data_IF_982248292276
#
_entry.id   IF_982248292276
#
_cell.length_a   1.000
_cell.length_b   1.000
_cell.length_c   1.000
_cell.angle_alpha   90.00
_cell.angle_beta   90.00
_cell.angle_gamma   90.00
#
_symmetry.space_group_name_H-M   'P 1'
#
loop_
_entity.id
_entity.type
_entity.pdbx_description
1 polymer ?
#
# COMPACT_ATOMS: atom_id res chain seq x y z
N UNK A 1 54.94 26.62 -9.56
CA UNK A 1 54.60 28.03 -9.25
C UNK A 1 52.91 27.82 -8.86
N UNK A 2 52.84 28.06 -7.33
CA UNK A 2 51.44 28.30 -6.88
C UNK A 2 50.56 29.71 -7.80
N UNK A 3 49.85 29.41 -8.33
CA UNK A 3 48.61 30.43 -8.53
C UNK A 3 47.56 30.72 -7.32
N UNK A 4 48.01 31.72 -6.38
CA UNK A 4 47.44 32.45 -5.98
C UNK A 4 46.44 33.30 -6.76
N UNK A 5 45.11 32.87 -6.16
CA UNK A 5 43.72 33.05 -6.36
C UNK A 5 43.64 34.45 -5.68
N UNK A 6 43.01 35.60 -5.98
CA UNK A 6 42.90 36.71 -5.18
C UNK A 6 41.87 36.60 -4.35
N UNK A 7 41.82 36.13 -2.99
CA UNK A 7 40.74 36.34 -2.17
C UNK A 7 39.73 37.49 -2.16
N UNK A 8 39.15 37.59 -3.27
CA UNK A 8 37.74 38.64 -3.20
C UNK A 8 37.38 38.72 -1.92
N UNK A 9 37.55 39.66 -0.89
CA UNK A 9 36.58 40.06 0.23
C UNK A 9 35.17 40.19 -0.35
N UNK A 10 33.87 39.16 0.07
CA UNK A 10 32.90 39.96 -0.23
C UNK A 10 32.65 41.34 0.58
N UNK A 11 32.13 42.11 -0.22
CA UNK A 11 31.91 43.41 -0.11
C UNK A 11 30.41 43.16 1.16
N UNK A 12 30.57 42.86 2.64
CA UNK A 12 30.36 43.31 3.72
C UNK A 12 30.01 44.66 3.76
N UNK A 13 28.95 45.60 4.57
CA UNK A 13 28.78 46.64 4.37
C UNK A 13 28.47 48.02 3.99
N UNK A 14 27.74 47.95 3.59
CA UNK A 14 26.46 49.08 3.57
C UNK A 14 25.41 49.08 2.72
N UNK A 15 24.51 48.08 2.98
CA UNK A 15 22.84 48.67 2.62
C UNK A 15 22.31 49.72 3.32
N UNK A 16 22.34 50.83 2.23
CA UNK A 16 21.77 51.72 2.97
C UNK A 16 20.82 51.50 3.65
N UNK A 17 20.57 52.15 4.71
CA UNK A 17 18.90 52.04 5.58
C UNK A 17 17.75 52.48 4.92
N UNK A 18 17.93 53.35 3.88
CA UNK A 18 16.67 53.49 2.84
C UNK A 18 16.10 52.26 2.16
N UNK A 19 17.28 51.75 1.36
CA UNK A 19 16.97 50.27 1.06
C UNK A 19 16.15 48.91 1.38
N UNK A 20 16.34 49.04 2.91
CA UNK A 20 16.04 48.36 3.47
C UNK A 20 14.34 48.42 4.40
N UNK A 21 14.20 49.26 4.75
CA UNK A 21 12.57 50.27 4.78
C UNK A 21 11.87 49.88 3.43
N UNK A 22 12.14 49.90 2.62
CA UNK A 22 11.54 49.63 0.92
C UNK A 22 11.03 48.28 1.04
N UNK A 23 11.96 47.64 1.71
CA UNK A 23 11.82 45.91 1.64
C UNK A 23 10.57 45.69 2.02
N UNK A 24 10.54 46.10 3.71
CA UNK A 24 9.89 45.87 4.43
C UNK A 24 8.49 46.21 4.31
N UNK A 25 8.64 47.21 3.85
CA UNK A 25 6.90 48.35 3.28
C UNK A 25 6.23 47.02 2.08
N UNK A 26 7.18 47.06 0.84
CA UNK A 26 6.70 45.71 0.71
C UNK A 26 6.34 44.29 0.91
N UNK A 27 6.96 44.09 1.86
CA UNK A 27 6.36 43.02 2.78
C UNK A 27 5.07 43.29 2.89
N UNK A 28 4.93 44.14 3.85
CA UNK A 28 3.68 44.30 4.57
C UNK A 28 2.83 44.80 3.47
N UNK A 29 2.45 45.41 2.35
CA UNK A 29 1.68 45.34 1.37
C UNK A 29 1.27 44.03 1.03
N UNK A 30 2.04 43.28 0.74
CA UNK A 30 2.20 41.77 0.24
C UNK A 30 1.08 40.55 1.03
N UNK A 31 1.33 40.94 2.74
CA UNK A 31 0.93 40.66 3.73
C UNK A 31 -0.49 41.06 3.90
N UNK A 32 -0.90 42.38 3.59
CA UNK A 32 -2.17 43.02 3.88
C UNK A 32 -2.71 42.45 2.54
N UNK A 33 -2.31 42.17 1.49
CA UNK A 33 -2.94 41.49 -0.29
C UNK A 33 -3.45 40.25 0.26
N UNK A 34 -2.22 39.52 1.02
CA UNK A 34 -2.94 37.73 1.03
C UNK A 34 -3.75 37.93 2.40
N UNK A 35 -3.85 38.41 3.09
CA UNK A 35 -5.00 38.79 4.61
C UNK A 35 -6.25 38.77 3.78
N UNK A 36 -6.40 39.86 2.71
CA UNK A 36 -7.45 40.57 2.19
C UNK A 36 -8.47 39.11 0.94
N UNK A 37 -7.25 38.81 0.58
CA UNK A 37 -7.54 37.05 -0.53
C UNK A 37 -8.01 36.16 0.35
N UNK A 38 -7.26 35.82 1.88
CA UNK A 38 -7.54 34.63 2.82
C UNK A 38 -8.93 35.42 3.02
N UNK A 39 -9.47 36.18 3.20
CA UNK A 39 -10.85 36.83 4.02
C UNK A 39 -11.71 36.32 2.80
N UNK A 40 -11.48 36.95 1.45
CA UNK A 40 -12.57 36.72 0.57
C UNK A 40 -12.54 34.96 0.18
N UNK A 41 -11.57 34.11 0.29
CA UNK A 41 -11.79 32.40 -0.25
C UNK A 41 -12.12 32.36 1.08
N UNK A 42 -12.24 32.81 2.43
CA UNK A 42 -13.12 32.08 3.40
C UNK A 42 -14.37 32.13 3.52
N UNK A 43 -15.08 32.90 2.69
CA UNK A 43 -16.40 33.04 2.33
C UNK A 43 -16.44 32.71 1.37
N UNK A 44 -16.24 31.79 0.37
CA UNK A 44 -16.14 31.39 -0.56
C UNK A 44 -16.43 29.78 -0.50
N UNK A 45 -15.63 29.15 0.77
CA UNK A 45 -15.21 27.98 1.06
C UNK A 45 -16.30 27.36 2.00
N UNK A 46 -17.16 26.02 1.78
CA UNK A 46 -18.02 25.67 2.53
C UNK A 46 -17.83 25.54 4.14
N UNK A 47 -19.13 26.04 4.97
CA UNK A 47 -18.66 26.23 6.45
C UNK A 47 -17.81 24.97 6.76
N UNK A 48 -17.54 24.15 6.66
CA UNK A 48 -17.31 22.46 7.51
C UNK A 48 -15.47 22.97 7.07
N UNK A 49 -14.78 23.74 6.22
CA UNK A 49 -13.39 23.83 5.67
C UNK A 49 -13.05 24.84 6.27
N UNK A 50 -13.81 26.31 6.59
CA UNK A 50 -13.12 27.38 6.46
C UNK A 50 -12.06 27.25 8.02
N UNK A 51 -12.39 26.34 9.04
CA UNK A 51 -11.48 26.44 10.01
C UNK A 51 -9.78 26.59 10.35
N UNK A 52 -9.83 24.74 9.32
CA UNK A 52 -8.69 23.99 8.98
C UNK A 52 -8.17 24.63 7.98
N UNK A 53 -9.10 25.26 6.58
CA UNK A 53 -8.12 25.89 5.56
C UNK A 53 -7.61 27.60 6.27
N UNK A 54 -8.29 28.51 7.02
CA UNK A 54 -7.84 29.69 7.85
C UNK A 54 -6.59 29.38 8.65
N UNK A 55 -6.60 28.14 9.36
CA UNK A 55 -5.48 28.04 10.02
C UNK A 55 -4.46 27.58 9.62
N UNK A 56 -4.14 26.88 8.13
CA UNK A 56 -3.10 26.56 7.43
C UNK A 56 -2.75 27.48 6.93
N UNK A 57 -3.54 28.46 6.17
CA UNK A 57 -3.01 29.68 5.33
C UNK A 57 -1.88 30.74 5.88
N UNK A 58 -2.50 30.77 7.31
CA UNK A 58 -2.45 31.66 8.34
C UNK A 58 -1.00 31.13 8.91
N UNK A 59 -0.90 30.26 9.39
CA UNK A 59 0.66 29.30 9.26
C UNK A 59 0.99 29.25 8.15
N UNK A 60 0.81 28.92 6.98
CA UNK A 60 1.78 29.33 5.49
C UNK A 60 2.23 30.77 5.43
N UNK A 61 1.35 31.51 5.47
CA UNK A 61 1.46 33.32 5.40
C UNK A 61 2.72 33.48 6.71
N UNK A 62 2.54 32.93 7.80
CA UNK A 62 3.53 33.46 9.17
C UNK A 62 5.01 32.82 8.50
N UNK A 63 5.07 31.48 7.96
CA UNK A 63 6.42 30.78 7.05
C UNK A 63 6.99 31.97 6.70
N UNK A 64 6.16 31.94 5.39
CA UNK A 64 6.66 32.72 4.03
C UNK A 64 6.85 33.98 5.21
N UNK A 65 6.60 35.09 5.89
CA UNK A 65 6.89 35.76 5.89
C UNK A 65 7.85 35.61 6.98
N UNK A 66 8.14 34.67 8.01
CA UNK A 66 9.47 34.66 9.03
C UNK A 66 10.47 34.25 7.96
N UNK A 67 10.36 33.67 6.62
CA UNK A 67 11.56 33.45 5.63
C UNK A 67 12.17 34.72 5.06
N UNK A 68 10.76 35.55 4.51
CA UNK A 68 11.30 36.41 4.20
C UNK A 68 11.82 37.67 4.95
N UNK A 69 11.40 37.69 6.00
CA UNK A 69 11.80 38.48 7.02
C UNK A 69 13.21 37.91 7.37
N UNK A 70 13.93 37.07 7.36
CA UNK A 70 14.95 36.27 7.91
C UNK A 70 15.94 36.17 6.13
N UNK A 71 15.52 36.33 5.53
CA UNK A 71 16.24 36.98 4.10
C UNK A 71 16.76 38.74 3.82
N UNK A 72 15.62 39.16 4.08
CA UNK A 72 16.07 41.39 4.41
C UNK A 72 17.28 41.48 5.93
N UNK A 73 16.76 40.32 6.75
CA UNK A 73 18.08 40.89 7.96
C UNK A 73 19.35 40.47 7.76
N UNK A 74 19.30 38.66 6.83
CA UNK A 74 20.74 37.77 6.83
C UNK A 74 20.77 37.94 5.00
N UNK A 75 20.76 39.08 4.23
CA UNK A 75 21.10 38.69 3.10
C UNK A 75 22.71 37.81 2.53
N UNK A 76 22.36 36.62 1.51
CA UNK A 76 23.10 35.84 1.23
C UNK A 76 23.20 34.72 2.18
N UNK A 77 22.67 34.53 3.21
CA UNK A 77 22.80 33.16 4.29
C UNK A 77 21.29 32.26 3.68
N UNK A 78 20.61 32.75 3.50
CA UNK A 78 18.93 31.99 2.88
C UNK A 78 18.88 31.92 1.53
N UNK A 79 19.81 31.45 1.13
CA UNK A 79 19.68 31.14 -0.61
C UNK A 79 18.70 29.92 -0.55
N UNK A 80 17.00 29.77 -0.69
CA UNK A 80 16.52 28.81 -0.94
C UNK A 80 16.68 27.68 -2.26
N UNK A 81 17.33 28.72 -3.11
CA UNK A 81 18.13 27.62 -4.59
C UNK A 81 18.87 26.82 -4.34
N UNK A 82 20.09 27.03 -3.18
CA UNK A 82 20.89 26.13 -2.39
C UNK A 82 20.30 24.95 -1.77
N UNK A 83 19.44 25.13 -1.16
CA UNK A 83 18.71 24.10 -0.04
C UNK A 83 17.69 23.22 -0.58
N UNK A 84 17.30 23.54 -1.60
CA UNK A 84 16.65 22.83 -2.46
C UNK A 84 17.45 21.68 -3.48
N UNK A 85 18.25 22.27 -4.51
CA UNK A 85 19.47 21.72 -4.85
C UNK A 85 20.12 20.58 -4.09
N UNK A 86 20.60 21.05 -2.82
CA UNK A 86 21.69 20.05 -1.50
C UNK A 86 19.89 19.14 -1.33
N UNK A 87 19.07 19.47 -1.43
CA UNK A 87 17.77 18.26 -0.98
C UNK A 87 17.60 17.42 -1.66
N UNK A 88 17.52 17.82 -2.66
CA UNK A 88 17.16 17.39 -4.27
C UNK A 88 18.49 15.99 -4.68
N UNK A 89 19.59 16.98 -4.59
CA UNK A 89 21.00 16.15 -4.74
C UNK A 89 21.51 14.82 -3.49
N UNK A 90 20.90 15.42 -2.29
CA UNK A 90 20.21 14.09 -1.18
C UNK A 90 19.58 12.56 -1.50
N UNK A 91 18.73 13.37 -2.18
CA UNK A 91 17.50 12.25 -2.36
C UNK A 91 17.82 11.25 -3.27
N UNK A 92 17.97 11.89 -4.38
CA UNK A 92 19.52 11.75 -5.70
C UNK A 92 20.29 10.63 -5.42
N UNK A 93 20.80 10.67 -4.09
CA UNK A 93 21.76 9.86 -3.51
C UNK A 93 21.40 8.64 -3.02
N UNK A 94 20.19 8.85 -2.30
CA UNK A 94 19.42 7.60 -1.60
C UNK A 94 18.90 6.17 -2.35
N UNK A 95 19.61 5.18 -1.85
CA UNK A 95 19.20 4.16 -3.17
C UNK A 95 17.46 4.38 -3.05
N UNK A 96 17.07 3.43 -4.19
CA UNK A 96 15.84 2.90 -3.98
C UNK A 96 14.72 2.83 -3.44
N UNK A 97 15.49 2.16 -2.59
CA UNK A 97 14.39 1.48 -0.87
C UNK A 97 14.08 2.52 -0.68
N UNK A 98 15.14 3.29 0.02
CA UNK A 98 14.99 4.56 1.07
C UNK A 98 14.43 5.59 0.46
N UNK A 99 14.13 5.59 -1.02
CA UNK A 99 13.43 6.65 -1.68
C UNK A 99 12.18 6.16 -1.76
N UNK A 100 11.61 4.96 -1.75
CA UNK A 100 10.48 4.42 -1.35
C UNK A 100 9.30 4.97 -0.25
N UNK A 101 10.69 4.42 0.93
CA UNK A 101 10.09 4.36 2.10
C UNK A 101 10.50 5.75 2.91
N UNK A 102 11.02 6.89 2.61
CA UNK A 102 10.61 8.22 2.55
C UNK A 102 9.45 8.67 1.96
N UNK A 103 9.04 8.55 0.40
CA UNK A 103 8.15 9.16 0.54
C UNK A 103 6.52 8.35 1.18
N UNK A 104 6.96 7.20 1.54
CA UNK A 104 6.04 6.54 2.65
C UNK A 104 5.65 7.92 4.00
N UNK A 105 6.81 8.00 4.55
CA UNK A 105 6.50 9.06 5.37
C UNK A 105 6.20 10.04 5.26
N UNK A 106 6.67 10.43 4.31
CA UNK A 106 6.13 12.18 3.57
C UNK A 106 4.85 12.15 3.67
N UNK A 107 4.04 10.87 2.93
CA UNK A 107 2.83 11.10 2.69
C UNK A 107 1.78 11.11 4.17
N UNK A 108 2.58 10.24 5.37
CA UNK A 108 1.34 10.70 6.55
C UNK A 108 0.95 11.51 6.98
N UNK A 109 1.92 13.14 7.07
CA UNK A 109 1.08 14.31 7.59
C UNK A 109 0.41 14.87 6.51
N UNK A 110 0.60 14.20 5.75
CA UNK A 110 -0.28 15.03 4.62
C UNK A 110 -1.62 14.13 4.55
N UNK A 111 -1.78 12.78 4.72
CA UNK A 111 -2.72 12.37 5.00
C UNK A 111 -3.94 12.27 6.12
N UNK A 112 -2.67 12.51 7.51
CA UNK A 112 -2.80 13.75 8.78
C UNK A 112 -4.32 14.65 8.66
N UNK A 113 -3.76 15.76 7.34
CA UNK A 113 -3.96 16.78 7.38
C UNK A 113 -5.20 16.85 6.49
N UNK A 114 -5.32 15.82 5.34
CA UNK A 114 -6.42 15.49 4.48
C UNK A 114 -7.82 15.09 5.86
N UNK A 115 -7.16 13.59 6.84
CA UNK A 115 -8.31 13.37 7.80
C UNK A 115 -8.99 14.43 8.24
N UNK A 116 -8.30 15.55 8.99
CA UNK A 116 -8.42 16.76 10.15
C UNK A 116 -9.56 17.48 8.94
N UNK A 117 -9.26 17.37 7.69
CA UNK A 117 -9.91 18.36 6.47
C UNK A 117 -11.22 18.03 6.12
N UNK A 118 -11.13 16.76 5.62
CA UNK A 118 -12.60 15.72 5.30
C UNK A 118 -12.21 14.46 5.05
N UNK A 119 -13.35 13.54 5.98
CA UNK A 119 -12.51 12.62 6.56
C UNK A 119 -13.53 11.55 5.26
N UNK A 120 -14.13 11.36 4.68
CA UNK A 120 -15.13 11.18 4.10
C UNK A 120 -14.82 11.45 2.78
N UNK A 121 -15.12 12.81 2.45
CA UNK A 121 -14.69 13.09 0.70
C UNK A 121 -13.28 12.98 0.04
N UNK A 122 -12.35 13.54 0.95
CA UNK A 122 -10.97 13.54 0.52
C UNK A 122 -9.94 12.39 0.89
N UNK A 123 -10.14 12.03 2.17
CA UNK A 123 -9.22 11.51 3.04
C UNK A 123 -9.38 9.62 2.57
N UNK A 124 -10.83 9.54 2.26
CA UNK A 124 -10.70 7.78 1.70
C UNK A 124 -10.29 7.79 0.84
N UNK A 125 -10.40 8.60 -0.36
CA UNK A 125 -9.96 8.05 -2.01
C UNK A 125 -8.14 7.95 -1.90
N UNK A 126 -7.97 9.30 -1.23
CA UNK A 126 -6.46 9.71 -1.23
C UNK A 126 -5.48 8.66 -0.16
N UNK A 127 -6.32 7.94 0.88
CA UNK A 127 -5.68 6.73 1.85
C UNK A 127 -6.07 5.74 0.79
N UNK A 128 -6.97 5.23 0.12
CA UNK A 128 -6.93 4.11 -0.57
C UNK A 128 -5.50 4.02 -1.51
N UNK A 129 -5.51 5.84 -2.16
CA UNK A 129 -4.34 5.34 -3.04
C UNK A 129 -3.03 5.45 -2.97
N UNK A 130 -2.83 5.96 -1.26
CA UNK A 130 -1.27 5.86 -0.41
C UNK A 130 -1.50 4.59 0.01
N UNK A 131 -2.65 3.32 0.58
CA UNK A 131 -2.48 1.98 0.62
C UNK A 131 -2.37 1.41 -0.88
N UNK A 132 -2.73 1.67 -2.07
CA UNK A 132 -2.06 1.09 -3.10
C UNK A 132 -0.71 1.29 -3.02
N UNK A 133 -0.10 2.56 -2.97
CA UNK A 133 1.03 2.93 -3.21
C UNK A 133 2.06 2.02 -2.30
N UNK A 134 1.92 1.53 -1.01
CA UNK A 134 2.46 0.74 0.04
C UNK A 134 2.36 -0.49 -0.47
N UNK A 135 1.43 -1.49 -0.78
CA UNK A 135 1.28 -2.68 -1.28
C UNK A 135 2.12 -2.80 -2.47
N UNK A 136 2.39 -1.43 -3.42
CA UNK A 136 3.01 -1.80 -4.43
C UNK A 136 4.76 -1.41 -3.54
N UNK A 137 4.94 -0.96 -2.83
CA UNK A 137 6.31 -0.81 -1.92
C UNK A 137 6.56 -2.44 -1.49
N UNK A 138 5.55 -3.05 -0.76
CA UNK A 138 5.55 -4.08 -0.44
C UNK A 138 6.07 -5.38 -0.92
N UNK A 139 5.07 -4.82 -2.27
CA UNK A 139 5.44 -6.06 -3.57
C UNK A 139 6.58 -5.90 -4.30
N UNK A 140 7.10 -4.78 -4.26
CA UNK A 140 8.72 -4.21 -4.91
C UNK A 140 10.08 -5.51 -3.95
N UNK A 141 9.76 -5.20 -2.73
CA UNK A 141 10.36 -5.71 -1.80
C UNK A 141 10.33 -7.33 -1.70
N UNK A 142 8.86 -8.48 -2.04
CA UNK A 142 8.64 -9.68 -1.82
C UNK A 142 9.48 -9.93 -3.54
N UNK A 143 9.45 -9.11 -4.50
CA UNK A 143 9.61 -10.02 -5.68
C UNK A 143 11.56 -9.81 -5.68
N UNK A 144 11.94 -9.19 -5.07
CA UNK A 144 13.31 -8.96 -4.97
C UNK A 144 13.80 -10.22 -3.93
N UNK A 145 12.85 -9.97 -2.98
CA UNK A 145 13.55 -11.38 -2.04
C UNK A 145 13.55 -13.11 -2.87
N UNK A 146 12.15 -12.72 -3.59
CA UNK A 146 11.85 -13.83 -3.61
C UNK A 146 12.87 -14.38 -5.25
N UNK A 147 13.52 -12.88 -6.12
CA UNK A 147 14.62 -12.96 -6.87
C UNK A 147 15.76 -13.93 -5.93
N UNK A 148 16.10 -13.39 -5.07
CA UNK A 148 17.37 -14.10 -4.21
C UNK A 148 16.97 -15.55 -3.56
N UNK A 149 15.82 -15.26 -3.37
CA UNK A 149 15.66 -17.36 -2.90
C UNK A 149 15.77 -17.92 -3.80
N UNK A 150 15.46 -17.80 -5.16
CA UNK A 150 15.35 -18.91 -6.21
C UNK A 150 16.51 -18.84 -7.12
N UNK A 151 17.84 -18.38 -6.68
CA UNK A 151 18.86 -18.05 -6.79
C UNK A 151 19.75 -19.91 -6.20
N UNK A 152 18.80 -20.32 -5.40
CA UNK A 152 19.12 -21.11 -4.47
C UNK A 152 18.42 -22.23 -4.70
N UNK A 153 19.30 -23.65 -4.95
CA UNK A 153 18.56 -24.54 -5.18
C UNK A 153 17.10 -24.75 -3.96
N UNK A 154 18.26 -24.90 -2.68
CA UNK A 154 16.93 -24.84 -1.45
C UNK A 154 16.06 -23.98 -1.67
N UNK A 155 16.33 -22.94 -1.82
CA UNK A 155 14.98 -22.02 -2.21
C UNK A 155 13.69 -22.12 -3.15
N UNK A 156 14.55 -22.66 -4.59
CA UNK A 156 13.27 -23.13 -5.06
C UNK A 156 12.78 -24.31 -4.46
N UNK A 157 13.22 -24.90 -3.69
CA UNK A 157 12.13 -26.47 -3.27
C UNK A 157 11.63 -25.86 -2.05
N UNK A 158 11.48 -24.94 -1.24
CA UNK A 158 10.86 -23.98 -0.09
C UNK A 158 9.87 -23.29 -1.06
N UNK A 159 10.21 -22.86 -2.23
CA UNK A 159 8.85 -22.16 -2.53
C UNK A 159 7.89 -22.85 -3.34
N UNK A 160 8.49 -24.15 -4.05
CA UNK A 160 7.43 -25.02 -4.27
C UNK A 160 6.86 -25.83 -3.37
N UNK A 161 7.46 -25.90 -2.30
CA UNK A 161 6.57 -26.56 -0.56
C UNK A 161 5.81 -25.48 -0.32
N UNK A 162 6.15 -24.61 -0.57
CA UNK A 162 4.57 -23.18 0.19
C UNK A 162 3.77 -23.27 -1.16
N UNK A 163 4.08 -23.14 -2.38
CA UNK A 163 2.96 -23.33 -3.65
C UNK A 163 1.99 -24.36 -3.63
N UNK A 164 2.78 -25.27 -3.58
CA UNK A 164 1.95 -26.71 -2.93
C UNK A 164 0.73 -26.61 -2.18
N UNK A 165 1.31 -26.22 -0.70
CA UNK A 165 0.48 -26.15 0.19
C UNK A 165 -0.30 -24.49 0.72
N UNK A 166 -0.24 -23.94 -0.54
CA UNK A 166 -0.97 -22.62 -0.59
C UNK A 166 -2.32 -22.86 -1.95
N UNK A 167 -1.77 -23.74 -2.95
CA UNK A 167 -2.67 -24.51 -3.65
C UNK A 167 -3.89 -25.42 -3.25
N UNK A 168 -3.57 -25.88 -2.72
CA UNK A 168 -4.43 -26.85 -1.65
C UNK A 168 -5.21 -26.31 -0.82
N UNK A 169 -4.45 -24.84 -0.25
CA UNK A 169 -5.60 -24.26 0.80
C UNK A 169 -6.50 -23.53 0.20
N UNK A 170 -6.07 -22.94 -1.32
CA UNK A 170 -7.05 -22.57 -1.77
C UNK A 170 -8.01 -23.11 -2.58
N UNK A 171 -7.87 -24.27 -3.60
CA UNK A 171 -8.92 -25.36 -3.71
C UNK A 171 -9.93 -25.76 -2.23
N UNK A 172 -9.64 -26.09 -1.26
CA UNK A 172 -10.03 -26.51 -0.33
C UNK A 172 -10.95 -25.37 0.50
N UNK A 173 -10.47 -23.71 0.50
CA UNK A 173 -11.54 -22.55 0.47
C UNK A 173 -12.05 -22.74 -0.27
N UNK A 174 -12.22 -22.63 -1.15
CA UNK A 174 -13.11 -22.99 -2.80
C UNK A 174 -14.32 -23.69 -2.68
N UNK A 175 -13.27 -25.10 -2.41
CA UNK A 175 -14.95 -26.04 -2.46
C UNK A 175 -15.51 -26.04 -0.81
N UNK A 176 -14.86 -25.73 -0.42
CA UNK A 176 -16.09 -25.16 0.95
C UNK A 176 -17.09 -24.06 0.61
N UNK A 177 -17.14 -23.30 0.12
CA UNK A 177 -17.95 -21.95 -0.55
C UNK A 177 -18.72 -22.46 -1.60
N UNK A 178 -17.90 -23.53 -2.76
CA UNK A 178 -19.06 -24.05 -3.44
C UNK A 178 -19.66 -24.99 -2.72
N UNK A 179 -19.48 -26.59 -1.66
CA UNK A 179 -20.56 -27.09 -1.29
C UNK A 179 -21.04 -26.40 -0.25
N UNK A 180 -21.08 -25.19 0.45
CA UNK A 180 -21.64 -24.67 1.05
C UNK A 180 -23.02 -24.11 0.39
N UNK A 181 -22.78 -23.79 -1.12
CA UNK A 181 -24.13 -23.01 -1.69
C UNK A 181 -24.84 -24.32 -2.64
N UNK A 182 -24.02 -25.33 -3.00
CA UNK A 182 -24.31 -26.11 -3.79
C UNK A 182 -25.26 -27.33 -3.00
N UNK A 183 -24.65 -27.97 -2.03
CA UNK A 183 -24.86 -29.29 -0.85
C UNK A 183 -24.58 -30.19 -1.66
N UNK A 184 -23.73 -30.25 -2.61
CA UNK A 184 -22.92 -31.34 -3.17
C UNK A 184 -21.46 -31.50 -3.53
N UNK A 185 -20.68 -32.51 -3.70
CA UNK A 185 -18.74 -32.00 -3.51
C UNK A 185 -18.49 -31.25 -4.42
N UNK A 186 -17.75 -30.19 -4.10
CA UNK A 186 -17.42 -29.31 -5.23
C UNK A 186 -16.79 -29.93 -5.95
N UNK A 187 -15.84 -31.04 -6.51
CA UNK A 187 -15.09 -31.88 -7.18
C UNK A 187 -16.49 -31.61 -8.60
N UNK A 188 -17.87 -31.69 -8.86
CA UNK A 188 -18.56 -31.58 -9.88
C UNK A 188 -18.62 -30.12 -10.01
N UNK A 189 -17.85 -28.86 -9.82
CA UNK A 189 -17.41 -27.87 -10.63
C UNK A 189 -16.55 -27.65 -11.07
N UNK A 190 -15.69 -28.40 -11.79
CA UNK A 190 -14.01 -28.29 -11.41
C UNK A 190 -13.95 -26.83 -12.34
N UNK A 191 -14.57 -26.38 -12.85
CA UNK A 191 -14.26 -24.71 -14.13
C UNK A 191 -14.34 -23.68 -13.09
N UNK A 192 -15.64 -23.59 -12.05
CA UNK A 192 -15.69 -22.54 -11.15
C UNK A 192 -15.09 -22.78 -9.86
N UNK A 193 -14.52 -24.36 -9.22
CA UNK A 193 -13.72 -24.39 -8.58
C UNK A 193 -11.97 -23.74 -9.04
N UNK A 194 -11.67 -24.07 -9.98
CA UNK A 194 -10.49 -23.46 -10.09
C UNK A 194 -10.81 -22.08 -10.70
N UNK A 195 -11.71 -21.15 -11.32
CA UNK A 195 -11.43 -19.58 -10.55
C UNK A 195 -11.93 -19.10 -9.41
N UNK A 196 -12.32 -20.14 -8.46
CA UNK A 196 -12.74 -19.48 -7.50
C UNK A 196 -10.99 -19.63 -6.60
N UNK A 197 -10.36 -20.63 -6.57
CA UNK A 197 -9.19 -20.93 -6.52
C UNK A 197 -7.89 -19.87 -6.80
N UNK A 198 -7.95 -19.24 -7.57
CA UNK A 198 -7.19 -18.17 -8.32
C UNK A 198 -7.63 -17.24 -7.86
N UNK A 199 -8.54 -16.16 -7.63
CA UNK A 199 -9.26 -15.44 -7.19
C UNK A 199 -9.22 -15.44 -5.40
N UNK A 200 -8.78 -16.74 -4.50
CA UNK A 200 -8.20 -16.91 -3.54
C UNK A 200 -6.96 -16.13 -2.94
N UNK A 201 -6.00 -16.37 -4.12
CA UNK A 201 -4.30 -16.51 -4.32
C UNK A 201 -4.17 -15.02 -3.88
N UNK A 202 -4.89 -13.61 -3.79
CA UNK A 202 -4.34 -12.73 -3.48
C UNK A 202 -4.79 -12.41 -1.74
N UNK A 203 -5.78 -13.24 -1.22
CA UNK A 203 -6.00 -13.10 -0.10
C UNK A 203 -5.35 -14.06 0.72
N UNK A 204 -4.96 -15.11 -0.01
CA UNK A 204 -3.46 -16.15 0.73
C UNK A 204 -2.42 -15.70 0.93
N UNK A 205 -1.96 -14.52 -0.01
CA UNK A 205 -0.69 -13.98 0.54
C UNK A 205 -1.36 -12.98 1.10
N UNK A 206 -2.25 -12.29 1.21
CA UNK A 206 -2.40 -11.26 2.21
C UNK A 206 -2.35 -11.59 3.80
N UNK A 207 -3.02 -13.10 4.20
CA UNK A 207 -2.76 -13.86 5.24
C UNK A 207 -1.66 -14.03 5.42
N UNK A 208 -0.62 -14.92 4.58
CA UNK A 208 0.56 -15.07 4.76
C UNK A 208 1.79 -14.45 4.85
N UNK A 209 1.05 -12.98 4.39
CA UNK A 209 1.86 -11.73 4.64
C UNK A 209 1.43 -11.10 6.28
N UNK A 210 0.62 -11.65 6.59
CA UNK A 210 0.66 -11.41 8.29
C UNK A 210 1.44 -12.63 8.85
N UNK A 211 1.49 -13.82 8.50
CA UNK A 211 1.83 -14.85 9.12
C UNK A 211 3.57 -14.66 9.62
N UNK A 212 4.20 -13.75 8.23
CA UNK A 212 5.29 -13.54 7.75
C UNK A 212 6.03 -12.53 8.47
N UNK A 213 5.16 -11.54 8.43
CA UNK A 213 5.47 -10.23 9.84
C UNK A 213 5.67 -10.58 10.97
N UNK A 214 4.43 -11.65 11.51
CA UNK A 214 4.98 -11.63 13.03
C UNK A 214 6.10 -12.32 13.38
N UNK A 215 6.77 -13.54 12.30
CA UNK A 215 8.23 -14.25 12.40
C UNK A 215 8.94 -13.27 11.97
N UNK A 216 8.81 -12.07 10.63
CA UNK A 216 9.99 -11.18 11.44
C UNK A 216 9.98 -10.31 12.02
N UNK A 217 8.88 -9.29 12.93
CA UNK A 217 9.20 -8.77 13.93
C UNK A 217 9.57 -9.44 15.36
N UNK A 218 9.29 -11.04 15.56
CA UNK A 218 10.09 -11.57 16.79
C UNK A 218 11.40 -12.30 16.20
N UNK A 219 11.85 -11.75 14.96
CA UNK A 219 13.18 -12.03 14.87
C UNK A 219 14.00 -10.78 14.75
N UNK A 220 13.38 -9.85 14.29
CA UNK A 220 14.18 -8.63 14.54
C UNK A 220 14.58 -7.99 15.75
N UNK A 221 14.51 -8.27 17.01
CA UNK A 221 15.18 -8.12 18.23
C UNK A 221 16.66 -9.54 17.78
N UNK A 222 16.13 -10.38 17.93
CA UNK A 222 17.30 -11.61 17.04
C UNK A 222 18.52 -10.94 16.21
N UNK A 223 17.72 -10.19 15.03
CA UNK A 223 19.05 -9.46 14.20
C UNK A 223 19.67 -8.42 14.52
N UNK A 224 18.89 -7.47 15.57
CA UNK A 224 19.66 -6.18 16.21
C UNK A 224 20.73 -7.12 17.43
N UNK A 225 20.28 -7.74 18.44
CA UNK A 225 21.32 -8.67 18.78
C UNK A 225 22.11 -9.47 18.54
N UNK A 226 21.60 -10.05 17.21
CA UNK A 226 22.50 -11.26 16.31
C UNK A 226 23.34 -9.67 15.06
N UNK A 227 23.28 -8.92 15.29
CA UNK A 227 24.39 -7.47 14.57
C UNK A 227 25.30 -7.51 14.99
N UNK A 228 25.41 -7.76 16.31
CA UNK A 228 26.40 -7.75 17.72
C UNK A 228 27.17 -8.98 17.09
N UNK A 229 26.46 -10.44 17.08
CA UNK A 229 26.79 -11.97 16.35
C UNK A 229 27.28 -11.85 14.81
N UNK A 230 27.10 -10.45 13.96
CA UNK A 230 26.52 -10.93 12.52
C UNK A 230 28.48 -10.56 12.40
N UNK A 231 29.56 -9.75 13.02
CA UNK A 231 30.92 -9.53 13.74
C UNK A 231 31.53 -10.68 13.67
N UNK A 232 30.76 -11.85 14.52
CA UNK A 232 31.43 -13.58 14.56
C UNK A 232 31.27 -14.37 13.51
N UNK A 233 30.01 -13.83 12.83
CA UNK A 233 29.46 -15.36 11.80
C UNK A 233 28.81 -14.87 10.59
N UNK A 234 29.82 -14.45 10.12
CA UNK A 234 28.93 -13.39 8.48
C UNK A 234 28.25 -14.24 7.76
N UNK A 235 29.13 -15.37 7.30
CA UNK A 235 27.96 -16.72 7.04
C UNK A 235 26.47 -17.23 7.14
N UNK A 236 26.03 -16.70 8.40
CA UNK A 236 25.00 -17.61 8.80
C UNK A 236 23.80 -15.83 8.88
N UNK A 237 24.50 -14.59 8.70
CA UNK A 237 23.62 -13.64 8.40
C UNK A 237 23.74 -13.15 6.66
N UNK A 238 24.62 -13.79 6.38
CA UNK A 238 24.23 -13.62 4.71
C UNK A 238 23.09 -14.97 3.94
N UNK A 239 22.99 -16.15 4.82
CA UNK A 239 22.36 -16.89 4.71
C UNK A 239 21.00 -16.56 4.96
N UNK A 240 20.49 -16.12 6.18
CA UNK A 240 19.26 -15.72 6.23
C UNK A 240 18.77 -14.66 5.81
N UNK A 241 19.77 -13.36 5.64
CA UNK A 241 19.30 -11.66 5.21
C UNK A 241 19.19 -11.67 4.14
N UNK A 242 20.29 -12.59 3.14
CA UNK A 242 20.59 -12.27 1.71
C UNK A 242 21.39 -10.61 1.55
N UNK A 243 21.25 -10.25 2.81
CA UNK A 243 22.08 -8.72 2.27
C UNK A 243 23.69 -9.19 3.00
N UNK A 244 24.54 -8.61 2.34
CA UNK A 244 26.03 -8.22 2.17
C UNK A 244 25.89 -7.18 3.30
N UNK A 245 26.39 -7.06 4.47
CA UNK A 245 26.35 -5.44 5.45
C UNK A 245 27.57 -5.14 5.27
N UNK A 246 28.23 -4.48 3.94
CA UNK A 246 29.35 -4.01 3.89
C UNK A 246 29.42 -2.55 4.58
N UNK A 247 30.62 -3.03 4.86
CA UNK A 247 30.45 -2.06 6.73
C UNK A 247 30.89 -0.63 6.41
N UNK A 248 30.62 -0.27 5.55
CA UNK A 248 31.04 1.33 4.53
C UNK A 248 30.15 2.52 4.28
N UNK A 249 28.54 1.53 4.46
CA UNK A 249 27.98 2.35 3.54
C UNK A 249 26.73 2.30 4.50
N UNK A 250 26.48 2.36 5.51
CA UNK A 250 25.27 2.00 5.77
C UNK A 250 24.57 2.70 7.25
N UNK A 251 24.84 4.33 7.16
CA UNK A 251 24.76 5.12 8.74
C UNK A 251 23.38 4.85 8.96
N UNK A 252 22.45 4.34 8.11
CA UNK A 252 20.88 4.18 8.57
C UNK A 252 20.33 3.11 8.51
N UNK A 253 20.70 1.94 8.53
CA UNK A 253 20.21 0.12 8.30
C UNK A 253 19.43 0.17 9.72
N UNK A 254 20.00 0.39 10.92
CA UNK A 254 18.96 0.10 11.94
C UNK A 254 17.83 0.83 12.16
N UNK A 255 17.92 2.33 11.64
CA UNK A 255 16.68 3.30 11.36
C UNK A 255 15.70 2.69 10.43
N UNK A 256 16.43 2.26 9.06
CA UNK A 256 15.64 1.54 7.92
C UNK A 256 14.99 0.35 8.37
N UNK A 257 15.68 -0.53 9.43
CA UNK A 257 15.25 -1.76 9.66
C UNK A 257 13.85 -1.58 10.58
N UNK A 258 14.03 -0.68 11.95
CA UNK A 258 13.06 -0.37 12.60
C UNK A 258 11.55 0.09 12.08
N UNK A 259 12.21 1.22 10.69
CA UNK A 259 10.91 1.40 10.18
C UNK A 259 10.28 0.50 9.27
N UNK A 260 10.91 -0.56 8.62
CA UNK A 260 10.64 -1.72 8.01
C UNK A 260 9.88 -2.83 9.12
N UNK A 261 10.02 -2.97 9.94
CA UNK A 261 9.19 -3.67 11.02
C UNK A 261 7.66 -3.34 11.09
N UNK A 262 7.67 -2.04 11.72
CA UNK A 262 6.58 -1.17 11.84
C UNK A 262 5.77 -1.00 10.64
N UNK A 263 6.10 -1.10 10.25
CA UNK A 263 5.62 -0.56 8.30
C UNK A 263 5.18 -1.83 7.82
N UNK A 264 5.48 -3.24 7.62
CA UNK A 264 5.37 -4.46 7.70
C UNK A 264 3.92 -4.57 8.75
N UNK A 265 4.53 -4.22 10.20
CA UNK A 265 3.18 -4.76 11.28
C UNK A 265 2.05 -3.50 10.61
N UNK A 266 2.32 -2.56 10.22
CA UNK A 266 1.06 -1.50 9.64
C UNK A 266 -0.50 -2.07 8.70
N UNK A 267 0.80 -2.84 7.89
CA UNK A 267 0.63 -3.28 6.41
C UNK A 267 -0.09 -4.44 6.54
N UNK A 268 0.02 -5.61 7.36
CA UNK A 268 0.01 -6.63 7.94
C UNK A 268 -0.97 -6.92 8.76
N UNK A 269 -2.08 -5.68 9.11
CA UNK A 269 -2.59 -6.06 10.28
C UNK A 269 -4.14 -5.03 9.58
N UNK A 270 -3.80 -3.69 8.74
CA UNK A 270 -4.63 -3.03 8.37
C UNK A 270 -5.32 -3.76 6.84
N UNK A 271 -4.48 -4.61 6.30
CA UNK A 271 -4.55 -4.82 5.03
C UNK A 271 -5.62 -6.16 4.78
N UNK A 272 -5.49 -6.93 5.63
CA UNK A 272 -6.43 -8.13 6.12
C UNK A 272 -7.74 -7.55 6.57
N UNK A 273 -7.78 -6.55 7.32
CA UNK A 273 -9.05 -6.00 8.03
C UNK A 273 -9.73 -4.83 6.64
N UNK A 274 -9.13 -4.55 6.31
CA UNK A 274 -9.86 -4.04 5.01
C UNK A 274 -10.37 -4.67 3.93
N UNK A 275 -9.57 -5.56 3.83
CA UNK A 275 -9.95 -6.47 2.59
C UNK A 275 -11.20 -8.09 3.37
N UNK A 276 -11.14 -8.02 4.56
CA UNK A 276 -12.70 -8.56 5.70
C UNK A 276 -13.72 -7.89 5.22
N UNK A 277 -13.76 -6.59 5.93
CA UNK A 277 -14.63 -5.41 5.71
C UNK A 277 -15.01 -5.04 4.64
N UNK A 278 -14.69 -5.28 3.22
CA UNK A 278 -15.06 -5.45 2.18
C UNK A 278 -15.50 -6.71 1.56
N UNK A 279 -14.85 -7.99 2.13
CA UNK A 279 -15.43 -8.68 1.29
C UNK A 279 -16.90 -9.19 2.49
N UNK A 280 -17.33 -8.52 3.31
CA UNK A 280 -18.06 -8.66 4.73
C UNK A 280 -19.35 -7.42 3.69
N UNK A 281 -18.91 -6.63 2.98
CA UNK A 281 -19.88 -5.50 2.91
C UNK A 281 -20.39 -6.21 1.14
N UNK A 282 -19.71 -6.98 0.36
CA UNK A 282 -19.60 -7.71 -0.46
C UNK A 282 -20.14 -8.87 -0.97
N UNK A 283 -20.35 -9.64 0.46
CA UNK A 283 -20.56 -11.09 0.39
C UNK A 283 -22.15 -11.66 -0.36
N UNK A 284 -23.07 -10.70 -0.62
CA UNK A 284 -24.28 -11.57 -1.17
C UNK A 284 -24.04 -10.92 -2.41
N UNK A 285 -22.97 -10.26 -3.28
CA UNK A 285 -22.84 -9.98 -5.03
C UNK A 285 -21.67 -11.12 -4.97
N UNK A 286 -20.64 -11.95 -4.43
CA UNK A 286 -19.74 -12.89 -4.02
C UNK A 286 -20.34 -13.94 -4.21
N UNK A 287 -21.43 -14.39 -3.92
CA UNK A 287 -22.65 -15.44 -3.50
C UNK A 287 -22.84 -15.06 -5.10
N UNK A 288 -23.57 -14.32 -5.65
CA UNK A 288 -24.43 -14.39 -7.07
C UNK A 288 -23.77 -14.63 -7.92
N UNK A 289 -22.36 -13.87 -7.74
CA UNK A 289 -21.75 -14.66 -8.91
C UNK A 289 -20.80 -15.88 -9.22
N UNK A 290 -20.70 -16.24 -8.02
CA UNK A 290 -20.03 -17.61 -7.72
C UNK A 290 -21.26 -18.65 -8.18
N UNK A 291 -22.72 -18.28 -8.00
CA UNK A 291 -23.97 -19.31 -8.43
C UNK A 291 -24.05 -19.27 -10.11
N UNK A 292 -23.76 -18.04 -10.45
CA UNK A 292 -23.46 -17.46 -11.74
C UNK A 292 -23.09 -18.21 -12.54
N UNK A 293 -21.41 -18.37 -11.90
CA UNK A 293 -20.23 -19.10 -12.63
C UNK A 293 -20.59 -20.20 -12.98
N UNK A 294 -21.14 -21.20 -11.53
CA UNK A 294 -21.39 -22.52 -11.61
C UNK A 294 -22.47 -22.94 -12.80
N UNK A 295 -23.82 -21.91 -12.88
CA UNK A 295 -24.85 -22.11 -13.36
C UNK A 295 -24.52 -22.09 -15.02
N UNK A 296 -23.25 -21.28 -15.52
CA UNK A 296 -22.96 -20.86 -16.93
C UNK A 296 -21.88 -21.62 -17.21
N UNK A 297 -20.85 -21.97 -16.50
CA UNK A 297 -19.25 -22.37 -16.94
C UNK A 297 -19.74 -24.12 -16.51
N UNK A 298 -20.76 -24.95 -15.33
CA UNK A 298 -20.24 -25.79 -14.96
C UNK A 298 -21.89 -26.89 -15.52
N UNK A 299 -22.63 -25.88 -15.52
CA UNK A 299 -23.93 -26.64 -15.62
C UNK A 299 -24.40 -26.79 -17.23
N UNK A 300 -25.30 -27.68 -17.70
CA UNK A 300 -25.49 -27.70 -19.15
C UNK A 300 -27.03 -28.48 -19.33
N UNK A 301 -27.84 -27.15 -20.32
CA UNK A 301 -28.86 -27.66 -20.61
C UNK A 301 -29.57 -29.34 -20.67
N UNK A 302 -29.84 -29.99 -19.82
CA UNK A 302 -30.17 -31.66 -20.01
C UNK A 302 -31.51 -31.80 -19.74
N UNK A 303 -31.52 -32.94 -20.77
CA UNK A 303 -33.04 -33.59 -21.12
C UNK A 303 -33.27 -34.59 -20.06
N UNK A 304 -31.98 -35.38 -19.76
CA UNK A 304 -32.43 -36.49 -18.19
C UNK A 304 -33.13 -36.44 -17.24
N UNK A 305 -33.65 -35.37 -16.78
CA UNK A 305 -34.59 -34.87 -15.44
C UNK A 305 -35.47 -34.27 -16.05
N UNK A 306 -36.50 -34.51 -17.03
CA UNK A 306 -37.56 -33.93 -17.85
C UNK A 306 -37.69 -32.46 -17.29
N UNK A 307 -36.67 -31.53 -16.87
CA UNK A 307 -37.02 -30.19 -16.68
C UNK A 307 -37.44 -29.32 -17.28
N UNK A 308 -38.00 -28.13 -16.84
CA UNK A 308 -38.87 -27.10 -17.27
C UNK A 308 -37.69 -26.76 -17.79
N UNK A 309 -37.78 -25.65 -18.84
CA UNK A 309 -37.43 -24.47 -19.88
C UNK A 309 -36.71 -23.89 -19.05
N UNK A 310 -35.55 -23.52 -18.97
CA UNK A 310 -34.43 -22.52 -18.62
C UNK A 310 -33.84 -22.95 -17.24
N UNK A 311 -33.56 -24.27 -17.09
CA UNK A 311 -33.29 -25.26 -15.81
C UNK A 311 -31.75 -25.78 -16.80
N UNK A 312 -31.01 -25.83 -15.95
CA UNK A 312 -29.74 -26.25 -16.19
C UNK A 312 -29.50 -27.31 -15.16
N UNK A 313 -28.47 -28.51 -15.62
CA UNK A 313 -28.29 -29.68 -14.48
C UNK A 313 -26.52 -30.07 -14.65
N UNK A 314 -25.92 -30.31 -13.71
CA UNK A 314 -25.10 -31.15 -13.68
C UNK A 314 -24.98 -32.39 -12.89
N UNK A 315 -24.38 -33.82 -13.82
CA UNK A 315 -23.80 -34.85 -12.96
C UNK A 315 -23.48 -35.04 -12.10
N UNK A 316 -23.77 -35.43 -10.99
CA UNK A 316 -23.55 -35.93 -10.26
C UNK A 316 -22.88 -37.20 -9.90
N UNK A 317 -22.85 -38.41 -11.04
CA UNK A 317 -22.67 -39.45 -10.91
C UNK A 317 -23.89 -40.65 -10.18
N UNK A 318 -23.86 -41.51 -10.32
CA UNK A 318 -25.05 -42.40 -10.16
C UNK A 318 -26.36 -42.51 -10.99
N UNK A 319 -26.33 -41.54 -11.83
CA UNK A 319 -28.13 -41.08 -12.32
C UNK A 319 -28.31 -40.01 -11.43
N UNK A 320 -27.55 -39.92 -10.51
CA UNK A 320 -27.80 -38.48 -9.56
C UNK A 320 -27.30 -36.78 -10.27
N UNK A 321 -28.40 -35.64 -10.22
CA UNK A 321 -28.20 -34.80 -10.86
C UNK A 321 -28.43 -33.63 -9.94
N UNK A 322 -27.66 -32.38 -10.17
CA UNK A 322 -28.22 -31.30 -9.05
C UNK A 322 -28.82 -30.48 -10.62
N UNK A 323 -29.79 -29.83 -10.32
CA UNK A 323 -30.44 -28.66 -10.84
C UNK A 323 -30.35 -27.63 -10.81
N UNK A 324 -30.24 -26.43 -11.38
CA UNK A 324 -30.18 -25.05 -11.32
C UNK A 324 -31.78 -23.97 -12.14
N UNK A 325 -31.87 -23.06 -11.63
CA UNK A 325 -32.62 -22.08 -12.29
C UNK A 325 -32.16 -20.94 -12.39
N UNK A 326 -32.08 -20.01 -13.53
CA UNK A 326 -31.91 -18.59 -13.16
C UNK A 326 -33.34 -18.20 -12.90
N UNK A 327 -33.03 -16.87 -11.95
CA UNK A 327 -34.30 -16.28 -11.09
C UNK A 327 -33.47 -15.11 -11.48
N UNK A 328 -34.97 -13.84 -10.95
CA UNK A 328 -34.36 -12.22 -10.87
C UNK A 328 -33.03 -11.98 -9.65
N UNK A 329 -33.51 -12.99 -8.60
CA UNK A 329 -32.87 -12.85 -7.42
C UNK A 329 -31.54 -13.25 -7.40
N UNK A 330 -31.12 -14.34 -8.67
CA UNK A 330 -29.59 -14.87 -8.33
C UNK A 330 -30.12 -16.83 -8.76
N UNK A 331 -29.32 -18.01 -9.16
CA UNK A 331 -29.03 -18.70 -9.36
C UNK A 331 -29.58 -19.63 -8.29
N UNK A 332 -30.63 -20.62 -8.59
CA UNK A 332 -31.28 -21.17 -6.98
C UNK A 332 -30.86 -22.83 -7.75
N UNK A 333 -30.23 -23.13 -6.66
CA UNK A 333 -29.93 -24.57 -6.33
C UNK A 333 -31.43 -25.35 -6.02
N UNK A 334 -31.58 -26.40 -6.63
CA UNK A 334 -32.50 -27.58 -6.55
C UNK A 334 -31.19 -28.87 -5.79
N UNK A 335 -31.78 -29.21 -4.17
CA UNK A 335 -31.42 -30.46 -3.55
C UNK A 335 -31.24 -31.70 -4.93
N UNK A 336 -30.02 -32.23 -4.50
CA UNK A 336 -29.77 -33.40 -5.73
C UNK A 336 -30.84 -34.22 -5.75
N UNK A 337 -30.82 -34.88 -6.67
CA UNK A 337 -32.38 -36.11 -7.55
C UNK A 337 -31.83 -36.79 -8.28
N UNK A 338 -32.28 -38.39 -8.04
CA UNK A 338 -32.10 -39.22 -8.97
C UNK A 338 -32.97 -39.15 -10.10
N UNK A 339 -32.39 -39.15 -11.21
CA UNK A 339 -33.19 -38.63 -12.40
C UNK A 339 -33.32 -40.00 -13.48
N UNK A 340 -34.57 -40.70 -13.43
CA UNK A 340 -34.72 -42.22 -14.54
C UNK A 340 -35.25 -41.40 -16.03
N UNK A 341 -34.43 -42.06 -16.83
CA UNK A 341 -34.58 -41.84 -18.00
C UNK A 341 -36.38 -42.34 -18.34
#
# INVERSE_FOLDING_TARGET
MKVQKPKGKPASDNLQPSARSEEYWELIKRILLAGVMLCFLILVIPSQWRVVYSATSVFLIAIGVGIRMAQINHPGKYEFTEFRSDAVRWYENLNRRHQLYLNVTMCIPFLGYLYVLDANGLFVPVAALFLIYCLGVVSYDVCRIYAIICETFIGKGVISVIFVIGSNLALSISGKIIGGMTHVPPTTFPHTLSFLAILAVPFLFVAAGTVFIFIASTMAPLIIYGSSFAKKAPRFVKWFFGVELDGSRSRYIVATLIFQVFFYVGIGTLTPAVMLAVINKYSQQIELTIGRSIYEFDMYPGTECKAAFGHRQASLGDENYILASEQSAGVVFEPPRKCSL
#
